data_IF_457035713958
#
_entry.id   IF_457035713958
#
_cell.length_a   1.000
_cell.length_b   1.000
_cell.length_c   1.000
_cell.angle_alpha   90.00
_cell.angle_beta   90.00
_cell.angle_gamma   90.00
#
_symmetry.space_group_name_H-M   'P 1'
#
loop_
_entity.id
_entity.type
_entity.pdbx_description
1 polymer ?
#
# COMPACT_ATOMS: atom_id res chain seq x y z
N UNK A 1 -72.47 -44.57 -36.25
CA UNK A 1 -71.31 -43.34 -36.72
C UNK A 1 -72.25 -42.49 -35.46
N UNK A 2 -71.95 -42.55 -34.34
CA UNK A 2 -72.70 -41.71 -33.13
C UNK A 2 -72.50 -40.56 -33.84
N UNK A 3 -73.52 -39.33 -33.09
CA UNK A 3 -73.59 -38.04 -32.91
C UNK A 3 -72.64 -37.42 -32.07
N UNK A 4 -72.15 -38.08 -31.58
CA UNK A 4 -71.30 -37.37 -30.16
C UNK A 4 -69.81 -36.95 -31.13
N UNK A 5 -69.82 -37.97 -31.96
CA UNK A 5 -68.22 -37.88 -32.41
C UNK A 5 -68.23 -36.98 -33.60
N UNK A 6 -69.46 -36.87 -33.90
CA UNK A 6 -69.64 -35.16 -34.63
C UNK A 6 -69.70 -33.88 -33.77
N UNK A 7 -70.20 -33.98 -33.07
CA UNK A 7 -70.28 -32.80 -31.98
C UNK A 7 -69.21 -32.22 -31.40
N UNK A 8 -67.87 -33.22 -31.31
CA UNK A 8 -66.77 -32.88 -31.03
C UNK A 8 -65.87 -32.43 -31.90
N UNK A 9 -66.03 -32.93 -33.52
CA UNK A 9 -65.42 -32.17 -34.18
C UNK A 9 -65.79 -30.91 -34.57
N UNK A 10 -67.59 -30.88 -34.46
CA UNK A 10 -68.10 -29.46 -34.45
C UNK A 10 -67.26 -27.87 -33.38
N UNK A 11 -67.07 -28.84 -32.22
CA UNK A 11 -66.69 -28.00 -31.45
C UNK A 11 -65.07 -27.80 -31.19
N UNK A 12 -64.32 -28.30 -31.74
CA UNK A 12 -63.06 -28.60 -32.04
C UNK A 12 -62.84 -27.55 -33.41
N UNK A 13 -63.68 -27.38 -33.72
CA UNK A 13 -63.19 -26.13 -35.46
C UNK A 13 -63.65 -24.95 -34.78
N UNK A 14 -64.67 -24.61 -33.77
CA UNK A 14 -65.32 -23.44 -33.47
C UNK A 14 -64.38 -22.81 -32.72
N UNK A 15 -63.45 -23.53 -31.84
CA UNK A 15 -62.43 -22.72 -31.29
C UNK A 15 -61.14 -22.95 -32.00
N UNK A 16 -61.03 -21.57 -32.71
CA UNK A 16 -59.53 -20.98 -33.31
C UNK A 16 -58.29 -21.72 -32.27
N UNK A 17 -57.30 -22.50 -32.59
CA UNK A 17 -56.37 -22.94 -32.59
C UNK A 17 -55.53 -21.59 -31.46
N UNK A 18 -55.32 -21.83 -30.32
CA UNK A 18 -54.60 -21.15 -29.75
C UNK A 18 -53.42 -20.80 -29.50
N UNK A 19 -53.49 -20.53 -31.25
CA UNK A 19 -51.91 -19.37 -31.11
C UNK A 19 -52.21 -18.38 -29.96
N UNK A 20 -51.68 -19.04 -28.63
CA UNK A 20 -50.77 -17.72 -28.40
C UNK A 20 -49.77 -17.83 -28.82
N UNK A 21 -49.36 -16.10 -28.59
CA UNK A 21 -48.00 -15.52 -29.55
C UNK A 21 -46.82 -16.29 -29.33
N UNK A 22 -45.93 -16.80 -30.04
CA UNK A 22 -45.19 -17.76 -29.39
C UNK A 22 -44.23 -16.87 -29.08
N UNK A 23 -44.30 -17.46 -27.53
CA UNK A 23 -44.16 -16.89 -26.45
C UNK A 23 -42.83 -16.83 -26.16
N UNK A 24 -42.23 -15.90 -26.77
CA UNK A 24 -40.48 -15.73 -26.52
C UNK A 24 -40.44 -16.04 -24.83
N UNK A 25 -40.05 -16.82 -24.57
CA UNK A 25 -39.91 -17.71 -22.93
C UNK A 25 -38.90 -16.72 -22.46
N UNK A 26 -39.19 -15.95 -21.82
CA UNK A 26 -38.48 -14.83 -21.16
C UNK A 26 -37.53 -15.13 -20.59
N UNK A 27 -36.24 -15.37 -20.69
CA UNK A 27 -35.60 -16.65 -19.95
C UNK A 27 -35.33 -16.53 -18.07
N UNK A 28 -35.89 -17.10 -18.00
CA UNK A 28 -36.24 -17.46 -16.46
C UNK A 28 -35.01 -17.05 -15.66
N UNK A 29 -35.21 -15.95 -14.98
CA UNK A 29 -33.77 -15.22 -13.90
C UNK A 29 -33.08 -16.38 -13.35
N UNK A 30 -31.79 -17.10 -14.02
CA UNK A 30 -30.76 -17.85 -12.83
C UNK A 30 -30.05 -17.50 -12.06
N UNK A 31 -29.89 -17.86 -10.73
CA UNK A 31 -29.28 -17.44 -10.04
C UNK A 31 -27.45 -17.63 -10.80
N UNK A 32 -27.02 -16.59 -11.46
CA UNK A 32 -25.37 -16.83 -11.50
C UNK A 32 -24.73 -15.54 -11.02
N UNK A 33 -23.61 -15.53 -10.80
CA UNK A 33 -22.49 -14.77 -10.32
C UNK A 33 -22.09 -13.85 -11.71
N UNK A 34 -21.71 -12.57 -11.58
CA UNK A 34 -21.56 -11.55 -12.18
C UNK A 34 -23.39 -11.11 -13.57
N UNK A 35 -24.40 -11.66 -12.92
CA UNK A 35 -25.35 -11.08 -14.01
C UNK A 35 -25.95 -9.85 -13.95
N UNK A 36 -25.62 -9.24 -15.20
CA UNK A 36 -25.96 -7.88 -15.73
C UNK A 36 -24.72 -7.29 -16.19
N UNK A 37 -23.34 -8.03 -16.24
CA UNK A 37 -22.29 -6.89 -16.31
C UNK A 37 -22.51 -6.48 -17.92
N UNK A 38 -23.32 -5.90 -18.37
CA UNK A 38 -23.46 -5.08 -19.54
C UNK A 38 -23.93 -3.75 -19.13
N UNK A 39 -24.07 -3.57 -17.57
CA UNK A 39 -24.40 -2.21 -17.06
C UNK A 39 -22.95 -1.19 -16.73
N UNK A 40 -23.02 -0.04 -17.47
CA UNK A 40 -22.12 0.77 -17.49
C UNK A 40 -20.82 0.68 -16.37
N UNK A 41 -21.02 0.27 -15.32
CA UNK A 41 -20.27 -0.12 -14.30
C UNK A 41 -19.27 -1.03 -14.22
N UNK A 42 -19.24 -2.13 -14.83
CA UNK A 42 -18.71 -3.47 -15.36
C UNK A 42 -18.52 -3.71 -17.08
N UNK A 43 -19.38 -2.80 -17.91
CA UNK A 43 -18.89 -3.02 -18.98
C UNK A 43 -17.41 -2.46 -19.63
N UNK A 44 -16.73 -1.77 -19.23
CA UNK A 44 -15.41 -1.63 -19.26
C UNK A 44 -13.98 -1.77 -18.22
N UNK A 45 -15.31 -2.72 -16.90
CA UNK A 45 -14.08 -3.59 -16.15
C UNK A 45 -13.67 -5.02 -16.07
N UNK A 46 -13.07 -5.22 -17.02
CA UNK A 46 -12.79 -6.68 -17.18
C UNK A 46 -11.38 -6.69 -16.89
N UNK A 47 -10.80 -7.42 -15.50
CA UNK A 47 -9.45 -7.09 -15.31
C UNK A 47 -9.20 -8.81 -16.18
N UNK A 48 -7.96 -8.55 -16.11
CA UNK A 48 -7.64 -10.62 -16.73
C UNK A 48 -7.01 -11.21 -15.48
N UNK A 49 -7.74 -12.36 -15.29
CA UNK A 49 -7.17 -13.43 -14.16
C UNK A 49 -5.89 -13.50 -14.57
N UNK A 50 -4.70 -13.11 -13.54
CA UNK A 50 -3.43 -13.27 -14.09
C UNK A 50 -3.02 -13.85 -12.46
N UNK A 51 -1.72 -14.92 -12.41
CA UNK A 51 -1.09 -15.58 -11.44
C UNK A 51 -0.31 -14.09 -11.06
N UNK A 52 -0.45 -14.37 -9.42
CA UNK A 52 0.05 -13.19 -8.78
C UNK A 52 1.20 -13.21 -8.61
N UNK A 53 2.48 -14.58 -8.95
CA UNK A 53 3.84 -14.16 -8.81
C UNK A 53 4.71 -13.65 -9.76
N UNK A 54 3.40 -13.43 -11.47
CA UNK A 54 3.44 -12.63 -12.47
C UNK A 54 3.28 -11.09 -12.22
N UNK A 55 2.13 -11.26 -11.80
CA UNK A 55 1.89 -9.95 -11.26
C UNK A 55 3.05 -9.24 -10.07
N UNK A 56 3.53 -10.11 -9.16
CA UNK A 56 4.56 -9.81 -8.04
C UNK A 56 5.74 -9.43 -8.92
N UNK A 57 6.21 -10.54 -10.05
CA UNK A 57 7.34 -10.33 -11.44
C UNK A 57 7.48 -9.44 -11.62
N UNK A 58 6.25 -8.38 -12.56
CA UNK A 58 6.24 -6.94 -13.15
C UNK A 58 6.65 -6.37 -12.62
N UNK A 59 6.08 -5.47 -11.62
CA UNK A 59 5.99 -4.73 -10.58
C UNK A 59 6.59 -4.22 -9.43
N UNK A 60 7.76 -5.38 -9.05
CA UNK A 60 8.14 -5.24 -8.06
C UNK A 60 9.09 -4.18 -7.57
N UNK A 61 9.87 -4.16 -8.91
CA UNK A 61 11.27 -3.20 -8.92
C UNK A 61 11.23 -2.04 -8.79
N UNK A 62 9.48 -1.36 -9.59
CA UNK A 62 9.30 0.11 -9.51
C UNK A 62 8.45 0.16 -7.99
N UNK A 63 7.80 -0.79 -8.00
CA UNK A 63 6.72 -0.71 -6.09
C UNK A 63 8.09 -0.46 -5.83
N UNK A 64 9.23 -1.11 -4.85
CA UNK A 64 10.00 -1.06 -3.97
C UNK A 64 11.12 0.28 -4.48
N UNK A 65 10.80 0.29 -5.41
CA UNK A 65 12.21 2.03 -5.61
C UNK A 65 11.03 2.81 -5.29
N UNK A 66 10.00 2.85 -5.91
CA UNK A 66 8.82 3.75 -5.29
C UNK A 66 8.44 4.15 -3.55
N UNK A 67 8.27 2.97 -3.12
CA UNK A 67 7.76 3.06 -1.42
C UNK A 67 9.30 3.50 -1.02
N UNK A 68 10.80 3.02 -1.23
CA UNK A 68 11.97 2.81 -1.04
C UNK A 68 11.80 5.09 -0.74
N UNK A 69 11.90 5.73 -1.83
CA UNK A 69 11.62 6.78 -2.65
C UNK A 69 10.69 7.83 -1.70
N UNK A 70 9.56 7.01 -1.24
CA UNK A 70 8.33 7.86 -0.42
C UNK A 70 8.72 7.89 0.95
N UNK A 71 9.54 6.47 1.46
CA UNK A 71 9.58 6.75 2.63
C UNK A 71 10.95 7.56 3.12
N UNK A 72 12.00 7.83 1.95
CA UNK A 72 13.45 9.53 2.06
C UNK A 72 13.02 10.37 1.82
N UNK A 73 11.50 10.80 1.29
CA UNK A 73 11.41 11.91 1.03
C UNK A 73 10.34 12.78 2.03
N UNK A 74 9.22 11.79 2.11
CA UNK A 74 8.25 12.07 3.25
C UNK A 74 8.76 11.49 4.83
N UNK A 75 8.74 12.58 5.57
CA UNK A 75 8.75 12.73 6.75
C UNK A 75 7.92 11.97 7.88
N UNK A 76 6.50 12.23 7.47
CA UNK A 76 5.54 11.62 8.13
C UNK A 76 5.10 10.50 7.80
N UNK A 77 5.57 9.84 6.41
CA UNK A 77 5.29 8.27 6.57
C UNK A 77 6.69 7.59 6.61
N UNK A 78 8.09 8.62 6.68
CA UNK A 78 9.26 7.95 7.44
C UNK A 78 8.96 7.93 9.19
N UNK A 79 8.21 8.85 9.80
CA UNK A 79 8.14 8.60 11.13
C UNK A 79 7.07 7.26 11.80
N UNK A 80 5.80 6.59 10.57
CA UNK A 80 4.80 6.00 10.85
C UNK A 80 5.71 4.81 11.05
N UNK A 81 6.63 4.42 9.90
CA UNK A 81 7.61 3.48 9.34
C UNK A 81 8.39 3.38 11.11
N UNK A 82 9.00 4.00 11.70
CA UNK A 82 9.56 4.26 12.62
C UNK A 82 8.41 3.77 13.47
N UNK A 83 7.62 4.24 13.55
CA UNK A 83 6.83 3.81 14.78
C UNK A 83 6.05 2.03 15.16
N UNK A 84 5.97 1.70 13.49
CA UNK A 84 5.56 0.61 13.46
C UNK A 84 6.47 -0.48 13.77
N UNK A 85 8.33 -0.40 13.97
CA UNK A 85 9.59 -1.02 13.90
C UNK A 85 9.17 -1.02 15.42
N UNK A 86 9.16 0.39 16.41
CA UNK A 86 9.04 0.09 17.55
C UNK A 86 8.59 -0.39 18.31
N UNK A 87 6.72 -0.53 17.68
CA UNK A 87 5.75 -1.34 18.47
C UNK A 87 6.02 -2.46 18.05
N UNK A 88 7.03 -3.49 16.58
CA UNK A 88 7.11 -4.71 16.42
C UNK A 88 8.37 -5.36 17.17
N UNK A 89 8.92 -4.96 16.85
CA UNK A 89 10.42 -5.33 17.29
C UNK A 89 10.55 -4.93 19.03
N UNK A 90 10.32 -3.70 19.02
CA UNK A 90 10.80 -3.21 21.00
C UNK A 90 12.15 -3.07 20.99
N UNK A 91 12.57 -3.55 22.26
CA UNK A 91 14.51 -4.11 22.23
C UNK A 91 14.68 -5.25 21.87
N UNK A 92 14.18 -6.00 20.95
CA UNK A 92 14.65 -7.43 19.90
C UNK A 92 13.59 -8.47 20.73
N UNK A 93 13.48 -9.60 19.80
CA UNK A 93 12.92 -11.31 20.27
C UNK A 93 13.51 -11.31 21.57
N UNK A 94 13.19 -11.58 22.80
CA UNK A 94 13.77 -12.64 22.91
C UNK A 94 13.80 -14.30 22.62
N UNK A 95 14.83 -15.33 23.03
CA UNK A 95 14.15 -16.55 23.08
C UNK A 95 13.93 -17.22 24.78
N UNK A 96 12.79 -17.77 24.48
CA UNK A 96 12.18 -18.70 25.27
C UNK A 96 11.95 -20.03 25.07
N UNK A 97 12.51 -20.88 26.17
CA UNK A 97 12.97 -22.28 25.54
C UNK A 97 11.97 -23.03 25.96
N UNK A 98 11.32 -23.64 25.79
CA UNK A 98 10.47 -24.67 26.11
C UNK A 98 10.32 -26.47 25.29
N UNK A 99 11.50 -27.20 26.13
CA UNK A 99 11.50 -28.37 25.88
C UNK A 99 10.63 -29.16 26.02
N UNK A 100 10.18 -30.27 25.04
CA UNK A 100 9.30 -31.28 25.35
C UNK A 100 9.64 -32.19 26.01
N UNK A 101 9.42 -32.14 27.54
CA UNK A 101 9.97 -33.29 28.77
C UNK A 101 10.15 -34.90 28.21
N UNK A 102 8.76 -34.97 27.90
CA UNK A 102 8.44 -36.35 27.98
C UNK A 102 9.03 -36.98 26.58
N UNK A 103 9.18 -36.16 25.54
CA UNK A 103 9.75 -37.02 24.26
C UNK A 103 11.21 -36.74 24.66
N UNK A 104 11.86 -35.93 25.36
CA UNK A 104 13.58 -36.42 25.23
C UNK A 104 13.71 -37.04 26.81
N UNK A 105 12.74 -37.35 27.50
CA UNK A 105 13.23 -38.41 28.78
C UNK A 105 13.81 -37.51 29.70
N UNK A 106 13.59 -35.93 29.84
CA UNK A 106 14.31 -34.84 30.72
C UNK A 106 12.75 -35.26 32.43
N UNK A 107 13.56 -35.08 33.20
CA UNK A 107 12.74 -34.31 34.34
C UNK A 107 12.49 -32.54 34.27
N UNK A 108 11.13 -32.49 34.91
CA UNK A 108 10.73 -30.97 34.91
C UNK A 108 11.95 -29.96 35.54
N UNK A 109 12.65 -30.74 36.59
CA UNK A 109 13.77 -30.12 36.77
C UNK A 109 15.46 -30.19 35.84
N UNK A 110 15.81 -30.99 35.25
CA UNK A 110 16.77 -31.12 34.17
C UNK A 110 16.40 -30.03 32.81
N UNK A 111 14.95 -29.95 32.68
CA UNK A 111 14.64 -29.34 31.57
C UNK A 111 14.52 -27.27 31.98
N UNK A 112 13.75 -27.63 33.25
CA UNK A 112 14.32 -26.24 33.42
C UNK A 112 15.92 -25.54 33.52
N UNK A 113 16.40 -26.76 34.07
CA UNK A 113 17.85 -25.89 33.99
C UNK A 113 18.25 -25.52 32.49
N UNK A 114 18.18 -26.59 31.54
CA UNK A 114 18.62 -26.55 30.01
C UNK A 114 17.87 -25.05 29.70
N UNK A 115 17.01 -25.27 30.02
CA UNK A 115 16.37 -24.14 29.36
C UNK A 115 16.85 -22.17 29.42
N UNK A 116 17.50 -22.48 30.73
CA UNK A 116 18.02 -21.37 31.67
C UNK A 116 19.25 -21.03 30.88
N UNK A 117 20.08 -22.62 30.33
CA UNK A 117 21.58 -22.57 29.99
C UNK A 117 21.43 -22.03 28.69
N UNK A 118 20.38 -22.45 27.87
CA UNK A 118 20.46 -21.72 26.14
C UNK A 118 19.83 -20.72 26.26
N UNK A 119 18.60 -20.32 26.93
CA UNK A 119 17.92 -18.37 27.05
C UNK A 119 19.68 -18.04 26.71
N UNK A 120 20.29 -18.27 28.27
CA UNK A 120 21.81 -17.35 28.54
C UNK A 120 22.52 -17.35 27.63
N UNK A 121 22.94 -18.54 26.80
CA UNK A 121 24.14 -18.69 25.31
C UNK A 121 23.36 -17.88 24.68
N UNK A 122 21.89 -17.99 24.24
CA UNK A 122 20.94 -17.22 23.19
C UNK A 122 21.38 -15.81 23.47
N UNK A 123 21.21 -15.40 24.70
CA UNK A 123 21.37 -13.96 25.04
C UNK A 123 22.97 -13.52 24.87
N UNK A 124 23.84 -13.81 25.19
CA UNK A 124 25.15 -14.06 25.07
C UNK A 124 25.35 -13.88 23.47
N UNK A 125 25.05 -14.64 22.51
CA UNK A 125 25.24 -14.50 20.83
C UNK A 125 24.58 -13.34 20.54
N UNK A 126 23.17 -13.37 20.90
CA UNK A 126 22.45 -12.13 20.61
C UNK A 126 22.86 -10.63 20.82
N UNK A 127 23.05 -10.32 21.93
CA UNK A 127 24.00 -9.03 22.27
C UNK A 127 25.38 -8.49 21.50
N UNK A 128 25.54 -9.60 21.31
CA UNK A 128 27.34 -9.02 20.87
C UNK A 128 26.99 -9.34 19.21
N UNK A 129 27.36 -8.09 18.84
CA UNK A 129 27.41 -7.66 17.49
C UNK A 129 28.06 -8.76 16.28
N UNK A 130 29.45 -9.09 17.00
CA UNK A 130 30.77 -9.88 16.58
C UNK A 130 30.30 -11.57 16.51
N UNK A 131 29.56 -11.59 17.64
CA UNK A 131 28.44 -12.98 17.40
C UNK A 131 27.62 -13.57 16.49
N UNK A 132 26.58 -12.65 16.34
CA UNK A 132 25.59 -12.84 15.99
C UNK A 132 25.60 -11.91 14.18
N UNK A 133 26.19 -11.42 14.16
CA UNK A 133 26.33 -10.61 12.97
C UNK A 133 28.08 -11.06 12.13
N UNK A 134 27.57 -11.55 10.28
CA UNK A 134 29.03 -12.03 10.02
C UNK A 134 29.42 -10.56 9.76
N UNK A 135 29.14 -9.73 9.44
CA UNK A 135 29.69 -8.33 9.47
C UNK A 135 30.21 -7.84 10.97
N UNK A 136 29.46 -8.18 12.06
CA UNK A 136 30.03 -7.57 12.84
C UNK A 136 29.38 -6.33 13.28
N UNK A 137 28.51 -5.68 12.70
CA UNK A 137 27.66 -4.49 12.74
C UNK A 137 26.75 -4.33 13.86
N UNK A 138 25.77 -5.19 13.88
CA UNK A 138 24.25 -5.26 14.64
C UNK A 138 24.47 -6.23 15.14
N UNK A 139 23.49 -5.78 16.33
CA UNK A 139 23.70 -7.04 17.21
C UNK A 139 21.99 -7.74 16.54
N UNK A 140 21.56 -8.37 17.17
CA UNK A 140 20.17 -9.81 16.69
C UNK A 140 19.33 -8.54 16.75
N UNK A 141 18.64 -7.90 18.11
CA UNK A 141 17.94 -7.45 18.30
C UNK A 141 17.54 -5.86 17.16
N UNK A 142 19.33 -5.69 16.71
CA UNK A 142 19.18 -4.46 15.77
C UNK A 142 18.83 -4.62 14.26
N UNK A 143 19.25 -6.79 14.03
CA UNK A 143 19.20 -6.96 13.15
C UNK A 143 17.89 -7.64 12.61
N UNK A 144 17.22 -7.37 13.76
CA UNK A 144 15.64 -7.63 13.56
C UNK A 144 14.93 -6.51 13.20
N UNK A 145 14.89 -5.49 13.51
CA UNK A 145 14.69 -4.34 13.32
C UNK A 145 14.66 -3.99 11.79
N UNK A 146 15.90 -3.92 11.37
CA UNK A 146 16.80 -3.68 9.63
C UNK A 146 15.71 -4.75 9.02
N UNK A 147 15.32 -6.43 9.62
CA UNK A 147 14.73 -7.05 8.41
C UNK A 147 13.43 -6.42 8.32
N UNK A 148 12.55 -6.04 9.18
CA UNK A 148 11.54 -5.87 9.61
C UNK A 148 11.62 -4.25 8.50
N UNK A 149 12.42 -3.31 8.61
CA UNK A 149 12.19 -2.26 7.84
C UNK A 149 12.34 -2.45 6.29
N UNK A 150 13.63 -3.67 5.69
CA UNK A 150 13.82 -3.90 4.77
C UNK A 150 11.99 -4.88 4.11
N UNK A 151 11.39 -5.36 5.28
CA UNK A 151 10.09 -6.49 5.03
C UNK A 151 9.33 -5.04 4.37
N UNK A 152 8.55 -4.28 5.25
CA UNK A 152 7.60 -3.15 4.82
C UNK A 152 7.88 -2.11 3.53
N UNK A 153 9.35 -2.59 3.59
CA UNK A 153 9.47 -1.22 1.91
C UNK A 153 9.89 -2.49 0.90
N UNK A 154 10.12 -3.61 0.76
CA UNK A 154 10.31 -4.68 -0.27
C UNK A 154 9.45 -5.73 -0.14
N UNK A 155 8.95 -5.79 0.78
CA UNK A 155 7.66 -7.03 1.24
C UNK A 155 8.28 -8.30 1.25
N UNK A 156 10.01 -8.25 1.76
CA UNK A 156 10.73 -9.22 1.98
C UNK A 156 12.12 -9.44 2.60
N UNK A 157 12.22 -10.43 3.61
CA UNK A 157 13.33 -10.42 4.48
C UNK A 157 14.29 -11.44 3.73
N UNK A 158 15.68 -11.48 3.59
CA UNK A 158 16.53 -12.04 3.02
C UNK A 158 17.73 -12.22 4.15
N UNK A 159 18.19 -13.65 4.49
CA UNK A 159 19.36 -13.26 5.08
C UNK A 159 19.98 -15.17 4.72
N UNK A 160 21.15 -14.89 4.86
CA UNK A 160 22.05 -15.97 5.08
C UNK A 160 22.39 -16.55 6.69
N UNK A 161 22.43 -18.39 6.86
CA UNK A 161 23.41 -18.47 7.83
C UNK A 161 24.19 -19.23 7.69
N UNK A 162 25.90 -18.55 7.42
CA UNK A 162 27.03 -18.89 7.64
C UNK A 162 27.83 -19.26 8.99
N UNK A 163 28.41 -20.48 8.84
CA UNK A 163 29.27 -20.96 9.74
C UNK A 163 30.06 -20.20 9.41
N UNK A 164 30.85 -19.52 10.19
CA UNK A 164 32.12 -18.91 10.66
C UNK A 164 32.88 -18.00 11.82
N UNK A 165 33.57 -18.92 12.39
CA UNK A 165 34.17 -19.06 13.43
C UNK A 165 35.20 -18.22 13.54
N UNK A 166 35.50 -16.97 13.84
CA UNK A 166 36.83 -15.58 14.27
C UNK A 166 37.60 -16.78 15.44
N UNK A 167 38.86 -16.07 15.41
CA UNK A 167 39.65 -16.56 16.87
C UNK A 167 38.99 -16.39 18.29
N UNK A 168 38.31 -14.81 17.73
CA UNK A 168 37.91 -14.10 19.19
C UNK A 168 36.38 -14.31 19.51
N UNK A 169 35.94 -15.18 18.78
CA UNK A 169 34.44 -15.78 18.84
C UNK A 169 34.42 -16.99 19.39
N UNK A 170 33.39 -17.21 20.38
CA UNK A 170 32.95 -18.35 20.71
C UNK A 170 31.90 -19.19 20.05
N UNK A 171 30.90 -18.81 19.21
CA UNK A 171 30.08 -19.07 18.30
C UNK A 171 30.58 -18.72 16.90
N UNK A 172 30.12 -20.31 15.54
CA UNK A 172 30.29 -20.15 14.73
C UNK A 172 28.73 -19.82 13.50
N UNK A 173 27.58 -20.11 14.00
CA UNK A 173 26.53 -20.06 13.57
C UNK A 173 26.65 -18.11 13.55
N UNK A 174 26.35 -17.43 12.69
CA UNK A 174 26.18 -16.31 12.06
C UNK A 174 25.00 -15.79 10.96
N UNK A 175 24.68 -14.96 11.26
CA UNK A 175 23.78 -14.46 9.98
C UNK A 175 24.18 -13.12 9.44
N UNK A 176 23.86 -13.14 7.82
CA UNK A 176 24.12 -11.99 7.15
C UNK A 176 22.69 -12.02 6.68
N UNK A 177 22.29 -10.71 7.18
CA UNK A 177 21.04 -9.39 6.67
C UNK A 177 21.92 -9.26 4.92
N UNK A 178 21.01 -10.00 3.78
CA UNK A 178 20.80 -8.95 2.61
C UNK A 178 20.21 -8.55 2.12
N UNK A 179 20.07 -7.30 1.11
CA UNK A 179 18.76 -6.39 0.58
C UNK A 179 18.35 -7.36 -0.59
N UNK A 180 16.87 -7.60 -0.39
CA UNK A 180 15.72 -8.71 -1.39
C UNK A 180 16.64 -8.03 -2.74
N UNK A 181 16.47 -6.80 -3.05
CA UNK A 181 16.91 -6.61 -4.50
C UNK A 181 18.22 -7.48 -4.92
N UNK A 182 18.85 -8.04 -3.91
CA UNK A 182 19.95 -8.86 -4.38
C UNK A 182 19.69 -10.25 -5.14
N UNK A 183 18.48 -10.54 -4.82
CA UNK A 183 18.01 -12.06 -5.67
C UNK A 183 17.64 -11.13 -6.84
N UNK A 184 18.35 -12.46 -8.12
CA UNK A 184 17.85 -11.62 -9.38
C UNK A 184 16.54 -12.06 -9.47
N UNK A 185 16.04 -11.71 -10.97
CA UNK A 185 14.55 -11.30 -11.64
C UNK A 185 14.44 -12.06 -12.54
N UNK A 186 15.38 -13.02 -12.89
CA UNK A 186 15.08 -14.16 -13.79
C UNK A 186 14.32 -15.07 -13.63
N UNK A 187 13.46 -15.14 -14.84
CA UNK A 187 12.81 -16.56 -14.42
C UNK A 187 13.14 -17.01 -15.53
N UNK A 188 13.55 -18.68 -15.81
CA UNK A 188 13.84 -19.62 -16.75
C UNK A 188 12.86 -21.47 -15.94
N UNK A 189 11.90 -21.24 -17.00
CA UNK A 189 10.89 -22.47 -17.00
C UNK A 189 12.01 -23.16 -17.13
N UNK A 190 12.81 -23.78 -18.10
CA UNK A 190 13.26 -25.31 -17.89
C UNK A 190 14.31 -25.54 -16.90
N UNK A 191 14.58 -24.28 -16.14
CA UNK A 191 15.69 -24.54 -14.73
C UNK A 191 14.79 -24.59 -13.74
N UNK A 192 13.37 -24.22 -13.73
CA UNK A 192 12.22 -24.16 -12.78
C UNK A 192 12.72 -22.94 -11.46
N UNK A 193 13.23 -22.15 -12.65
CA UNK A 193 13.56 -20.89 -11.65
C UNK A 193 12.47 -19.85 -12.17
N UNK A 194 12.25 -19.07 -10.82
CA UNK A 194 10.98 -18.14 -10.73
C UNK A 194 11.48 -17.21 -10.04
N UNK A 195 11.58 -15.90 -10.29
CA UNK A 195 11.88 -14.56 -10.14
C UNK A 195 13.28 -14.66 -8.96
N UNK A 196 14.04 -15.07 -9.45
CA UNK A 196 15.78 -15.85 -8.56
C UNK A 196 15.53 -16.44 -7.16
N UNK A 197 14.08 -17.32 -7.56
CA UNK A 197 14.11 -18.80 -6.64
C UNK A 197 14.03 -20.09 -7.14
N UNK A 198 15.01 -20.96 -6.90
CA UNK A 198 15.07 -22.05 -7.58
C UNK A 198 13.57 -23.34 -7.21
N UNK A 199 12.78 -23.72 -8.02
CA UNK A 199 11.87 -24.63 -7.22
C UNK A 199 12.39 -26.19 -7.49
N UNK A 200 11.75 -27.11 -6.81
CA UNK A 200 11.60 -28.52 -7.55
C UNK A 200 10.38 -28.63 -8.54
N UNK A 201 9.92 -30.06 -8.42
CA UNK A 201 8.66 -30.02 -9.11
C UNK A 201 7.72 -29.58 -8.16
N UNK A 202 7.45 -29.88 -7.25
CA UNK A 202 6.40 -29.58 -6.25
C UNK A 202 6.29 -28.04 -5.73
N UNK A 203 6.89 -27.28 -6.44
CA UNK A 203 7.35 -26.08 -6.05
C UNK A 203 7.87 -25.52 -5.02
N UNK A 204 8.35 -26.44 -4.14
CA UNK A 204 9.79 -25.97 -2.81
C UNK A 204 10.72 -25.20 -3.58
N UNK A 205 11.04 -24.35 -2.35
CA UNK A 205 12.25 -23.45 -3.07
C UNK A 205 13.51 -24.28 -2.51
N UNK A 206 14.54 -24.68 -3.49
CA UNK A 206 15.54 -25.47 -3.17
C UNK A 206 16.97 -24.73 -3.02
N UNK A 207 16.55 -23.30 -3.98
CA UNK A 207 17.95 -22.19 -3.89
C UNK A 207 17.54 -21.60 -4.70
N UNK A 208 18.45 -20.08 -4.54
CA UNK A 208 18.54 -19.14 -4.71
C UNK A 208 19.47 -18.50 -5.71
N UNK A 209 19.19 -17.49 -6.69
CA UNK A 209 20.19 -17.04 -8.04
C UNK A 209 20.25 -15.62 -7.11
N UNK A 210 21.43 -15.28 -6.23
CA UNK A 210 21.97 -13.84 -6.01
C UNK A 210 22.35 -12.89 -6.72
N UNK A 211 22.74 -12.08 -6.58
CA UNK A 211 23.69 -11.19 -7.32
C UNK A 211 24.49 -10.06 -6.39
N UNK A 212 25.80 -10.51 -6.55
CA UNK A 212 26.81 -9.66 -5.58
C UNK A 212 27.98 -8.61 -6.78
N UNK A 213 27.98 -7.69 -5.77
CA UNK A 213 29.04 -6.78 -6.67
C UNK A 213 30.59 -7.45 -6.53
N UNK A 214 31.29 -7.90 -7.83
CA UNK A 214 33.00 -8.15 -7.67
C UNK A 214 33.87 -6.74 -7.29
N UNK A 215 34.93 -7.09 -7.36
CA UNK A 215 35.99 -5.82 -6.84
C UNK A 215 35.42 -4.97 -7.29
N UNK A 216 35.44 -5.34 -8.99
CA UNK A 216 34.88 -3.71 -10.14
C UNK A 216 33.68 -3.32 -9.91
N UNK A 217 33.27 -3.75 -9.36
CA UNK A 217 31.30 -3.38 -9.11
C UNK A 217 30.61 -4.10 -9.88
N UNK A 218 31.50 -4.82 -10.70
CA UNK A 218 30.13 -5.52 -12.39
C UNK A 218 29.03 -6.53 -10.91
N UNK A 219 27.61 -6.07 -11.57
CA UNK A 219 27.13 -7.62 -11.43
C UNK A 219 27.15 -9.02 -11.42
N UNK A 220 27.87 -9.25 -10.24
CA UNK A 220 28.27 -11.26 -10.81
C UNK A 220 26.50 -11.77 -10.12
N UNK A 221 25.84 -12.52 -11.03
CA UNK A 221 25.10 -13.68 -10.49
C UNK A 221 26.03 -15.04 -9.81
N UNK A 222 25.21 -15.44 -8.87
CA UNK A 222 25.71 -16.70 -7.97
C UNK A 222 24.70 -17.67 -7.29
N UNK A 223 24.82 -19.07 -7.50
CA UNK A 223 23.47 -19.79 -7.01
C UNK A 223 23.96 -20.02 -5.76
N UNK A 224 23.11 -20.16 -4.93
CA UNK A 224 23.07 -20.74 -3.64
C UNK A 224 21.97 -21.44 -3.11
N UNK A 225 22.46 -22.90 -2.48
CA UNK A 225 21.63 -23.83 -1.98
C UNK A 225 20.74 -23.24 -0.59
N UNK A 226 19.30 -23.57 -0.96
CA UNK A 226 18.51 -22.69 0.41
C UNK A 226 19.04 -23.88 1.43
N UNK A 227 19.24 -24.74 1.51
CA UNK A 227 19.80 -25.85 2.49
C UNK A 227 21.34 -26.33 2.41
N UNK A 228 21.96 -26.06 3.20
CA UNK A 228 22.89 -27.04 3.49
C UNK A 228 23.06 -29.17 2.90
N UNK A 229 24.29 -29.35 2.89
CA UNK A 229 24.16 -30.66 2.91
C UNK A 229 23.68 -32.15 3.90
N UNK A 230 23.66 -31.40 4.82
CA UNK A 230 22.95 -31.59 6.02
C UNK A 230 21.74 -31.51 6.13
N UNK A 231 20.72 -30.66 5.56
CA UNK A 231 19.69 -30.17 5.50
C UNK A 231 19.43 -28.72 6.65
N UNK A 232 20.38 -28.24 7.24
CA UNK A 232 20.01 -26.90 7.70
C UNK A 232 20.14 -25.81 7.09
N UNK A 233 19.11 -25.20 7.49
CA UNK A 233 18.51 -24.13 6.57
C UNK A 233 19.89 -22.93 6.54
N UNK A 234 20.03 -22.26 5.34
CA UNK A 234 21.29 -21.93 5.00
C UNK A 234 21.07 -20.58 4.16
N UNK A 235 20.04 -20.24 3.70
CA UNK A 235 19.03 -18.71 3.17
C UNK A 235 17.53 -18.95 3.98
N UNK A 236 17.79 -17.74 4.80
CA UNK A 236 16.65 -17.66 5.15
C UNK A 236 15.90 -16.66 4.29
N UNK A 237 14.60 -16.73 3.57
CA UNK A 237 13.31 -16.17 3.13
C UNK A 237 12.42 -16.10 3.43
N UNK A 238 11.67 -15.00 3.71
CA UNK A 238 10.40 -14.66 4.37
C UNK A 238 9.70 -13.74 3.90
N UNK A 239 8.59 -14.02 3.30
CA UNK A 239 7.74 -12.78 2.71
C UNK A 239 6.04 -13.52 2.88
N UNK A 240 5.25 -12.29 2.50
CA UNK A 240 3.85 -12.61 2.60
C UNK A 240 3.28 -13.01 0.82
N UNK A 241 2.39 -13.69 0.90
CA UNK A 241 1.77 -13.88 -0.40
C UNK A 241 0.77 -14.32 -0.49
N UNK A 242 0.36 -14.48 -1.73
CA UNK A 242 -0.83 -15.20 -2.25
C UNK A 242 -0.30 -16.53 -2.57
N UNK A 243 -1.01 -17.82 -2.51
CA UNK A 243 -0.58 -18.90 -2.88
C UNK A 243 -0.18 -19.14 -4.25
N UNK A 244 1.04 -20.14 -4.50
CA UNK A 244 1.52 -20.21 -5.36
C UNK A 244 2.64 -19.08 -5.98
N UNK A 245 2.56 -17.97 -4.63
CA UNK A 245 3.73 -17.18 -5.14
C UNK A 245 4.99 -17.69 -3.78
N UNK A 246 6.28 -17.27 -4.61
CA UNK A 246 7.55 -17.61 -4.15
C UNK A 246 8.33 -16.48 -4.02
N UNK A 247 7.93 -15.31 -4.21
CA UNK A 247 8.42 -13.46 -4.17
C UNK A 247 7.02 -12.74 -3.11
N UNK A 248 7.57 -11.30 -2.34
CA UNK A 248 6.48 -11.18 -1.74
C UNK A 248 7.12 -9.24 -2.43
N UNK A 249 5.79 -8.61 -1.78
CA UNK A 249 5.96 -7.32 -2.70
C UNK A 249 5.58 -6.18 -1.32
N UNK A 250 5.87 -5.35 -1.22
CA UNK A 250 5.66 -4.12 -0.55
C UNK A 250 4.20 -4.54 0.48
N UNK A 251 3.70 -4.10 1.54
CA UNK A 251 2.39 -4.24 1.96
C UNK A 251 2.23 -2.86 1.55
N UNK A 252 2.83 -1.26 1.50
CA UNK A 252 2.50 -0.14 1.14
C UNK A 252 1.64 -0.01 0.00
N UNK A 253 2.28 -1.00 -1.66
CA UNK A 253 1.81 -0.46 -2.64
C UNK A 253 0.73 -0.24 -2.68
N UNK A 254 -0.77 -0.58 -2.25
CA UNK A 254 -1.56 -0.43 -2.91
C UNK A 254 -1.95 0.95 -2.19
N UNK A 255 -1.70 1.82 -0.93
CA UNK A 255 -1.49 2.86 -0.36
C UNK A 255 -0.43 3.70 -1.48
N UNK A 256 0.57 3.94 -1.92
CA UNK A 256 1.84 4.66 -2.77
C UNK A 256 0.98 5.72 -3.25
N UNK A 257 0.16 5.24 -4.51
CA UNK A 257 -0.92 6.30 -5.55
C UNK A 257 -1.20 7.51 -4.37
N UNK A 258 -2.15 7.04 -3.32
CA UNK A 258 -2.91 7.75 -2.28
C UNK A 258 -1.71 9.11 -1.15
N UNK A 259 -0.88 8.42 -0.73
CA UNK A 259 0.44 8.89 -0.31
C UNK A 259 1.11 9.92 -0.88
N UNK A 260 1.30 9.70 -2.44
CA UNK A 260 1.98 10.62 -3.22
C UNK A 260 0.93 11.61 -3.62
N UNK A 261 -0.31 11.77 -3.68
CA UNK A 261 -1.17 12.97 -4.01
C UNK A 261 -0.90 13.68 -2.70
N UNK A 262 -1.58 12.93 -1.61
CA UNK A 262 -1.37 13.81 -0.59
C UNK A 262 0.07 14.80 -0.30
N UNK A 263 1.58 14.72 -0.33
CA UNK A 263 2.03 14.98 -0.33
C UNK A 263 2.35 16.03 -1.35
N UNK A 264 1.79 15.73 -2.53
CA UNK A 264 1.62 16.75 -3.99
C UNK A 264 0.34 17.85 -3.29
N UNK A 265 -0.31 17.74 -2.66
CA UNK A 265 -1.44 18.65 -2.02
C UNK A 265 -1.06 19.17 -0.80
N UNK A 266 -0.04 18.77 -0.32
CA UNK A 266 0.29 19.63 0.76
C UNK A 266 1.43 20.47 -0.02
N UNK A 267 2.54 19.96 -0.98
CA UNK A 267 2.97 20.98 -1.48
C UNK A 267 2.23 22.03 -2.68
N UNK A 268 1.16 22.19 -3.16
CA UNK A 268 0.02 22.85 -3.89
C UNK A 268 -0.66 23.86 -2.69
N UNK A 269 -0.76 23.23 -1.67
CA UNK A 269 -1.34 23.93 -0.56
C UNK A 269 -0.21 25.49 0.36
N UNK A 270 0.73 24.58 0.84
CA UNK A 270 1.77 25.78 0.93
C UNK A 270 2.04 26.70 -0.11
N UNK A 271 2.23 26.52 -1.23
CA UNK A 271 2.44 27.01 -2.07
C UNK A 271 1.46 28.19 -2.25
N UNK A 272 0.14 27.90 -2.24
CA UNK A 272 -1.10 28.70 -2.10
C UNK A 272 -0.99 29.64 -0.90
N UNK A 273 -0.49 29.23 0.23
CA UNK A 273 -0.46 30.25 0.97
C UNK A 273 0.76 31.07 0.98
N UNK A 274 1.80 31.20 0.30
CA UNK A 274 2.51 31.65 0.41
C UNK A 274 2.52 32.72 -0.73
N UNK A 275 1.75 32.45 -1.69
CA UNK A 275 1.18 33.29 -2.95
C UNK A 275 0.44 34.42 -2.49
N UNK A 276 -0.98 33.68 -1.35
CA UNK A 276 -1.68 34.32 -0.81
C UNK A 276 -0.90 35.50 0.03
N UNK A 277 -0.16 35.27 0.96
CA UNK A 277 0.66 36.11 2.09
C UNK A 277 1.30 37.20 1.02
N UNK A 278 2.21 36.89 -0.06
CA UNK A 278 2.78 37.72 -0.50
C UNK A 278 1.78 38.55 -1.00
N UNK A 279 0.18 38.58 -1.82
CA UNK A 279 -0.86 39.62 -2.04
C UNK A 279 -0.99 40.32 -1.04
N UNK A 280 -1.72 39.73 0.02
CA UNK A 280 -1.73 40.58 1.37
C UNK A 280 -0.46 41.26 1.78
N UNK A 281 0.89 40.79 1.65
CA UNK A 281 1.81 42.19 1.90
C UNK A 281 1.87 43.34 1.02
N UNK A 282 1.85 43.00 0.05
CA UNK A 282 1.32 43.82 -1.28
C UNK A 282 0.26 44.95 -0.85
N UNK A 283 -0.21 44.38 0.18
CA UNK A 283 -1.61 45.35 -0.06
C UNK A 283 -2.28 46.14 1.14
N UNK A 284 -0.99 45.53 2.21
CA UNK A 284 -1.09 46.25 3.62
C UNK A 284 -0.52 47.99 3.24
N UNK A 285 -1.41 48.82 3.64
CA UNK A 285 -1.32 49.98 3.14
C UNK A 285 -2.14 50.95 4.45
N UNK A 286 -1.88 51.64 5.35
CA UNK A 286 -2.27 52.24 6.14
C UNK A 286 -3.73 53.54 6.16
N UNK A 287 -3.83 53.10 4.67
CA UNK A 287 -4.94 53.71 3.87
C UNK A 287 -6.36 53.14 4.03
N UNK A 288 -7.49 53.36 4.31
CA UNK A 288 -8.95 52.39 4.14
C UNK A 288 -8.52 51.31 2.62
N UNK A 289 -8.78 50.61 2.65
CA UNK A 289 -8.41 49.24 1.50
C UNK A 289 -9.08 49.75 0.55
N UNK A 290 -10.19 50.12 0.14
CA UNK A 290 -11.02 50.56 -0.78
C UNK A 290 -10.48 51.36 -1.48
N UNK A 291 -9.70 52.44 -0.89
CA UNK A 291 -8.76 53.76 -1.98
C UNK A 291 -8.27 53.13 -2.26
N UNK A 292 -7.18 52.09 -1.49
CA UNK A 292 -5.66 51.97 -2.09
C UNK A 292 -5.83 50.90 -3.04
N UNK A 293 -7.34 49.92 -3.04
CA UNK A 293 -7.71 49.04 -4.76
C UNK A 293 -8.24 49.73 -5.64
N UNK A 294 -8.75 51.06 -5.31
CA UNK A 294 -9.26 52.11 -6.16
C UNK A 294 -7.55 52.77 -7.43
N UNK A 295 -6.51 52.87 -6.22
CA UNK A 295 -5.39 53.68 -6.21
C UNK A 295 -4.50 52.75 -7.58
N UNK A 296 -4.66 51.11 -7.37
CA UNK A 296 -3.93 49.86 -8.17
C UNK A 296 -4.27 49.88 -9.83
N UNK A 297 -5.52 50.35 -9.59
CA UNK A 297 -7.01 50.37 -11.13
C UNK A 297 -6.71 51.34 -11.97
N UNK A 298 -6.22 51.14 -13.35
CA UNK A 298 -6.60 52.25 -14.06
C UNK A 298 -7.52 52.89 -13.90
N UNK A 299 -7.79 53.99 -15.20
CA UNK A 299 -8.74 54.79 -14.56
C UNK A 299 -10.20 54.57 -16.15
N UNK A 300 -9.75 53.51 -16.60
CA UNK A 300 -10.32 52.76 -17.66
C UNK A 300 -10.70 51.49 -17.36
N UNK A 301 -9.87 50.79 -16.59
CA UNK A 301 -10.43 49.37 -15.82
C UNK A 301 -11.38 49.61 -14.81
N UNK A 302 -11.49 50.98 -13.74
CA UNK A 302 -12.06 51.34 -12.83
C UNK A 302 -13.97 51.37 -13.92
N UNK A 303 -13.83 52.16 -14.82
CA UNK A 303 -14.85 52.62 -15.67
C UNK A 303 -15.07 50.73 -16.08
N UNK A 304 -14.72 50.27 -16.42
CA UNK A 304 -15.07 49.18 -16.88
C UNK A 304 -15.84 48.36 -15.57
N UNK A 305 -14.62 47.98 -14.29
CA UNK A 305 -15.92 47.60 -13.33
C UNK A 305 -17.23 48.44 -12.96
N UNK A 306 -17.24 49.53 -12.85
CA UNK A 306 -18.63 50.17 -12.38
C UNK A 306 -19.52 49.93 -13.89
N UNK A 307 -18.90 49.93 -15.30
CA UNK A 307 -20.08 49.56 -16.07
C UNK A 307 -20.55 47.98 -15.91
N UNK A 308 -20.05 47.17 -14.96
CA UNK A 308 -20.58 45.67 -14.44
C UNK A 308 -20.99 45.76 -13.50
N UNK A 309 -20.86 46.83 -12.75
CA UNK A 309 -21.60 46.97 -11.44
C UNK A 309 -21.11 46.47 -10.26
N UNK A 310 -19.37 46.02 -10.18
CA UNK A 310 -18.98 45.08 -9.93
C UNK A 310 -18.14 46.18 -8.86
N UNK A 311 -18.09 46.57 -7.65
CA UNK A 311 -17.53 46.70 -6.70
C UNK A 311 -16.07 46.29 -6.69
N UNK A 312 -15.21 47.58 -6.08
CA UNK A 312 -13.65 46.89 -6.38
C UNK A 312 -12.92 46.00 -5.36
N UNK A 313 -14.02 45.97 -4.61
CA UNK A 313 -14.08 45.44 -2.62
C UNK A 313 -14.85 43.61 -3.38
N UNK A 314 -15.65 43.65 -4.08
CA UNK A 314 -16.59 42.72 -4.62
C UNK A 314 -15.58 41.52 -5.22
N UNK A 315 -14.52 42.35 -6.14
CA UNK A 315 -14.03 41.82 -6.96
C UNK A 315 -12.91 40.82 -5.96
N UNK A 316 -12.23 42.24 -5.08
CA UNK A 316 -11.36 41.08 -4.23
C UNK A 316 -11.76 40.04 -3.55
N UNK A 317 -12.78 40.43 -2.92
CA UNK A 317 -13.30 39.00 -1.59
C UNK A 317 -13.62 37.98 -2.25
N UNK A 318 -13.94 38.21 -4.15
CA UNK A 318 -14.97 36.89 -4.62
C UNK A 318 -13.16 36.12 -5.09
N UNK A 319 -12.21 37.08 -5.56
CA UNK A 319 -10.54 36.48 -5.90
C UNK A 319 -10.06 35.76 -4.84
N UNK A 320 -10.11 36.29 -3.40
CA UNK A 320 -9.65 35.58 -2.16
C UNK A 320 -10.67 34.69 -1.72
N UNK A 321 -12.48 34.43 -2.51
CA UNK A 321 -13.05 33.38 -1.80
C UNK A 321 -12.83 32.49 -2.86
N UNK A 322 -12.55 32.54 -4.15
CA UNK A 322 -12.71 32.15 -5.34
C UNK A 322 -11.00 31.44 -5.34
N UNK A 323 -9.99 31.80 -4.76
CA UNK A 323 -8.60 30.88 -4.32
C UNK A 323 -9.27 30.18 -2.95
N UNK A 324 -9.85 30.48 -2.53
CA UNK A 324 -10.73 29.70 -0.99
C UNK A 324 -11.54 28.66 -0.92
N UNK A 325 -12.27 29.03 -2.30
CA UNK A 325 -12.85 28.02 -2.29
C UNK A 325 -12.38 26.85 -3.14
N UNK A 326 -11.30 26.79 -3.75
CA UNK A 326 -10.76 25.64 -4.24
C UNK A 326 -10.32 24.67 -2.94
N UNK A 327 -10.25 25.18 -1.53
CA UNK A 327 -10.26 24.08 -0.61
C UNK A 327 -11.55 23.71 0.06
N UNK A 328 -12.46 24.34 -0.32
CA UNK A 328 -14.21 24.11 0.46
C UNK A 328 -14.95 23.40 -0.78
N UNK A 329 -14.77 22.13 -1.11
CA UNK A 329 -15.62 21.92 -2.41
C UNK A 329 -16.75 21.99 -1.56
N UNK A 330 -18.42 22.55 -2.48
CA UNK A 330 -19.56 22.56 -2.63
C UNK A 330 -20.19 23.39 -1.32
N UNK A 331 -20.53 24.31 -1.62
CA UNK A 331 -21.87 24.88 -1.50
C UNK A 331 -22.15 25.55 -2.39
N UNK A 332 -23.28 24.62 -3.39
CA UNK A 332 -24.03 25.47 -4.79
C UNK A 332 -24.92 26.58 -4.24
N UNK A 333 -25.07 27.60 -4.98
CA UNK A 333 -26.16 28.74 -4.99
C UNK A 333 -26.78 28.15 -5.70
N UNK A 334 -27.98 27.51 -4.92
CA UNK A 334 -29.44 27.82 -5.75
C UNK A 334 -30.11 28.75 -5.44
N UNK A 335 -30.66 29.35 -5.99
CA UNK A 335 -31.46 30.86 -6.27
C UNK A 335 -32.88 30.00 -5.68
N UNK A 336 -33.23 31.25 -5.90
CA UNK A 336 -35.20 31.24 -5.73
C UNK A 336 -35.62 31.23 -4.03
N UNK A 337 -36.16 32.59 -3.58
CA UNK A 337 -37.22 32.39 -2.66
C UNK A 337 -38.01 31.75 -1.75
N UNK A 338 -37.90 32.13 -0.38
CA UNK A 338 -38.61 31.68 0.91
C UNK A 338 -38.20 32.36 1.90
N UNK A 339 -39.64 33.24 2.02
CA UNK A 339 -40.21 33.81 3.02
C UNK A 339 -39.33 33.14 4.72
N UNK A 340 -38.46 33.75 5.46
CA UNK A 340 -38.36 33.37 6.97
C UNK A 340 -38.74 34.30 7.80
N UNK A 341 -40.10 33.82 8.86
CA UNK A 341 -40.75 34.93 9.75
C UNK A 341 -39.78 35.57 10.46
N UNK A 342 -40.08 36.99 11.22
CA UNK A 342 -39.49 37.44 12.14
C UNK A 342 -39.32 36.79 13.59
N UNK A 343 -38.36 36.21 14.02
CA UNK A 343 -38.22 35.69 15.07
C UNK A 343 -36.56 34.81 15.61
N UNK A 344 -35.94 34.91 15.08
CA UNK A 344 -34.89 33.95 15.32
C UNK A 344 -33.36 35.02 15.63
N UNK A 345 -32.72 35.13 16.47
CA UNK A 345 -31.84 35.84 17.09
C UNK A 345 -30.05 35.28 16.64
N UNK A 346 -30.02 36.46 16.18
CA UNK A 346 -28.40 36.55 15.17
C UNK A 346 -27.52 36.01 16.38
N UNK A 347 -26.68 34.86 16.74
CA UNK A 347 -25.66 34.59 17.35
C UNK A 347 -24.25 34.54 16.39
N UNK A 348 -23.71 35.36 16.50
CA UNK A 348 -22.48 35.63 15.64
C UNK A 348 -21.15 34.87 15.90
N UNK A 349 -21.46 33.69 15.10
CA UNK A 349 -20.19 33.06 14.77
C UNK A 349 -18.48 33.97 14.71
N UNK A 350 -18.26 34.26 15.42
CA UNK A 350 -17.00 34.81 15.66
C UNK A 350 -15.87 33.56 14.92
N UNK A 351 -15.06 33.67 14.33
CA UNK A 351 -13.76 32.85 14.38
C UNK A 351 -12.50 33.67 13.95
N UNK A 352 -12.05 33.26 15.20
CA UNK A 352 -10.32 34.05 15.14
C UNK A 352 -9.24 32.84 14.32
N UNK A 353 -8.87 33.24 13.65
CA UNK A 353 -7.35 32.21 13.76
C UNK A 353 -6.48 32.37 14.48
N UNK A 354 -6.30 31.11 15.35
CA UNK A 354 -5.14 30.76 16.01
C UNK A 354 -3.97 30.54 14.85
N UNK A 355 -2.66 31.34 15.25
CA UNK A 355 -1.02 31.07 15.09
C UNK A 355 -0.62 29.54 15.35
#
# INVERSE_FOLDING_TARGET
MSVIAKLKDLLAEALPPAAGPEGMSLPRPSGKYMRGGRGVTFAGWKPALREAQDDIGEAWDDAAARVNDLLHNSGWLAGALEQCVANTVGTGLQLKALPENETFGMTPAQASDWAKTVERRFELWARNAQECDIQGLRTFGQMQAAAFRSWLITGEILAELPWRKRPWNRYGTKVRLLPPHRLSRKTESMRRLINGVYTDADGMPVGYRAIRKDLFKHDVEYDVRARDAAGRLRVIHIFEGAPGTHRGISPLVPALQVARQFDQLADATLMAAIVQTLFAVTITSDEPTEQVLQGLLTPQEQAQMLAQGISPMEAYIEMVAGYGGALSGRIKRCGTRGNIPPGASRSAFVCYPQL
#
